data_IF_650213384368
#
_entry.id   IF_650213384368
#
_cell.length_a   1.000
_cell.length_b   1.000
_cell.length_c   1.000
_cell.angle_alpha   90.00
_cell.angle_beta   90.00
_cell.angle_gamma   90.00
#
_symmetry.space_group_name_H-M   'P 1'
#
loop_
_entity.id
_entity.type
_entity.pdbx_description
1 polymer ?
#
# COMPACT_ATOMS: atom_id res chain seq x y z
N UNK A 1 19.07 -21.47 23.98
CA UNK A 1 17.27 -21.51 23.14
C UNK A 1 16.35 -20.50 23.54
N UNK A 2 16.18 -20.19 24.66
CA UNK A 2 15.62 -19.08 25.25
C UNK A 2 15.28 -18.21 24.49
N UNK A 3 16.53 -17.16 24.87
CA UNK A 3 16.96 -15.95 23.71
C UNK A 3 16.08 -16.06 22.77
N UNK A 4 16.39 -17.20 21.84
CA UNK A 4 16.13 -17.17 20.59
C UNK A 4 14.28 -17.00 20.34
N UNK A 5 13.50 -18.37 21.55
CA UNK A 5 11.96 -18.19 21.29
C UNK A 5 11.68 -16.94 22.11
N UNK A 6 11.92 -16.34 22.79
CA UNK A 6 11.67 -14.65 23.60
C UNK A 6 11.61 -13.66 22.56
N UNK A 7 12.83 -13.27 22.10
CA UNK A 7 12.59 -12.86 20.24
C UNK A 7 11.45 -12.75 19.36
N UNK A 8 11.25 -14.14 19.11
CA UNK A 8 10.62 -14.66 18.49
C UNK A 8 8.91 -14.70 18.22
N UNK A 9 8.47 -14.54 20.15
CA UNK A 9 7.20 -14.79 20.37
C UNK A 9 7.11 -13.23 20.78
N UNK A 10 8.07 -11.90 21.16
CA UNK A 10 7.71 -10.90 21.45
C UNK A 10 7.56 -10.29 20.06
N UNK A 11 8.28 -10.48 18.82
CA UNK A 11 8.30 -9.81 17.43
C UNK A 11 7.10 -10.37 16.83
N UNK A 12 6.80 -11.76 17.35
CA UNK A 12 5.50 -12.17 16.89
C UNK A 12 4.09 -11.44 17.16
N UNK A 13 4.86 -11.21 18.50
CA UNK A 13 3.01 -10.39 19.39
C UNK A 13 2.85 -9.00 18.39
N UNK A 14 4.26 -8.05 18.63
CA UNK A 14 4.30 -6.78 17.76
C UNK A 14 3.69 -6.96 16.05
N UNK A 15 4.25 -8.32 15.34
CA UNK A 15 3.68 -8.30 13.97
C UNK A 15 2.28 -8.65 14.31
N UNK A 16 1.30 -9.25 15.16
CA UNK A 16 -0.12 -9.35 14.84
C UNK A 16 -0.67 -8.01 15.59
N UNK A 17 0.00 -7.54 16.33
CA UNK A 17 -0.64 -5.99 16.58
C UNK A 17 -0.72 -5.00 15.49
N UNK A 18 0.48 -5.17 14.50
CA UNK A 18 0.72 -4.16 13.80
C UNK A 18 -0.41 -4.51 12.73
N UNK A 19 -0.54 -5.35 12.02
CA UNK A 19 -1.64 -6.14 11.27
C UNK A 19 -2.92 -6.28 11.04
N UNK A 20 -3.26 -6.46 12.53
CA UNK A 20 -4.36 -6.48 13.00
C UNK A 20 -4.90 -5.12 13.40
N UNK A 21 -4.47 -3.98 13.53
CA UNK A 21 -4.32 -2.74 14.31
C UNK A 21 -4.15 -1.57 13.21
N UNK A 22 -3.19 -1.75 12.41
CA UNK A 22 -3.00 -0.74 11.84
C UNK A 22 -3.45 -0.89 10.78
N UNK A 23 -2.67 -1.94 9.91
CA UNK A 23 -2.51 -2.56 8.33
C UNK A 23 -4.02 -2.25 8.04
N UNK A 24 -4.70 -3.25 9.10
CA UNK A 24 -6.58 -3.34 8.58
C UNK A 24 -7.40 -1.90 8.23
N UNK A 25 -6.86 -0.99 9.00
CA UNK A 25 -7.79 0.00 9.05
C UNK A 25 -6.82 1.11 7.52
N UNK A 26 -5.85 1.08 7.98
CA UNK A 26 -4.99 1.28 6.77
C UNK A 26 -5.57 0.82 5.15
N UNK A 27 -5.93 -0.22 5.00
CA UNK A 27 -6.26 -0.69 3.75
C UNK A 27 -7.87 -0.39 3.44
N UNK A 28 -8.88 -0.25 4.72
CA UNK A 28 -9.77 0.43 4.89
C UNK A 28 -10.02 1.83 4.31
N UNK A 29 -8.88 2.91 4.60
CA UNK A 29 -8.66 3.99 4.36
C UNK A 29 -8.66 3.96 2.40
N UNK A 30 -7.35 3.31 2.05
CA UNK A 30 -6.44 3.14 1.37
C UNK A 30 -7.53 2.62 0.00
N UNK A 31 -8.85 2.10 0.51
CA UNK A 31 -10.06 1.70 -1.07
C UNK A 31 -10.37 2.35 -0.69
N UNK A 32 -11.28 3.09 0.18
CA UNK A 32 -11.85 4.35 0.29
C UNK A 32 -11.61 5.54 -0.96
N UNK A 33 -10.44 6.12 -0.39
CA UNK A 33 -9.69 6.94 -1.03
C UNK A 33 -9.43 6.77 -2.66
N UNK A 34 -8.61 5.44 -3.33
CA UNK A 34 -9.06 5.08 -4.18
C UNK A 34 -10.00 4.61 -4.85
N UNK A 35 -11.17 4.16 -4.11
CA UNK A 35 -12.68 4.60 -4.77
C UNK A 35 -13.38 5.62 -5.24
N UNK A 36 -12.96 6.46 -4.29
CA UNK A 36 -13.16 8.41 -4.58
C UNK A 36 -12.42 8.81 -5.26
N UNK A 37 -11.28 8.56 -5.86
CA UNK A 37 -10.23 8.58 -7.24
C UNK A 37 -10.60 8.54 -8.46
N UNK A 38 -11.13 7.37 -8.34
CA UNK A 38 -12.02 6.29 -9.33
C UNK A 38 -12.99 7.23 -9.91
N UNK A 39 -14.37 7.63 -8.71
CA UNK A 39 -15.18 7.65 -9.06
C UNK A 39 -15.17 9.19 -9.44
N UNK A 40 -14.36 10.42 -9.00
CA UNK A 40 -13.56 11.56 -10.28
C UNK A 40 -12.79 11.40 -11.12
N UNK A 41 -12.88 10.25 -11.72
CA UNK A 41 -11.59 9.95 -12.94
C UNK A 41 -10.60 10.50 -12.90
N UNK A 42 -10.11 10.88 -11.67
CA UNK A 42 -8.69 11.35 -11.74
C UNK A 42 -8.01 9.94 -12.02
N UNK A 43 -8.18 9.26 -11.85
CA UNK A 43 -7.28 7.99 -12.20
C UNK A 43 -7.52 7.32 -13.57
N UNK A 44 -8.56 8.07 -14.60
CA UNK A 44 -8.58 7.71 -15.75
C UNK A 44 -8.04 8.94 -16.95
N UNK A 45 -7.87 10.22 -16.32
CA UNK A 45 -6.72 11.35 -16.84
C UNK A 45 -5.52 10.82 -16.62
N UNK A 46 -5.21 10.04 -15.52
CA UNK A 46 -3.56 10.18 -15.42
C UNK A 46 -2.84 8.89 -15.66
N UNK A 47 -3.89 7.52 -16.36
CA UNK A 47 -3.70 6.49 -16.86
C UNK A 47 -3.65 7.06 -18.66
N UNK A 48 -4.85 8.02 -19.18
CA UNK A 48 -5.08 7.85 -20.78
C UNK A 48 -3.35 9.46 -20.64
N UNK A 49 -2.99 9.79 -19.73
CA UNK A 49 -1.66 10.79 -19.98
C UNK A 49 -0.24 9.62 -19.84
N UNK A 50 -0.09 8.60 -19.17
CA UNK A 50 0.65 7.77 -19.00
C UNK A 50 0.77 7.10 -19.74
N UNK A 51 -0.45 6.55 -20.37
CA UNK A 51 -0.61 5.20 -21.51
C UNK A 51 0.35 4.92 -23.03
N UNK A 52 0.17 6.20 -22.91
CA UNK A 52 1.31 6.69 -24.41
C UNK A 52 2.71 6.14 -24.12
N UNK A 53 3.18 6.76 -23.05
CA UNK A 53 4.66 6.52 -23.02
C UNK A 53 4.75 5.15 -22.17
N UNK A 54 3.55 4.58 -21.81
CA UNK A 54 4.27 3.17 -21.31
C UNK A 54 3.48 2.02 -22.63
N UNK A 55 3.06 2.20 -23.55
CA UNK A 55 2.98 1.92 -24.60
C UNK A 55 3.85 0.71 -25.05
N UNK A 56 5.08 1.45 -25.62
CA UNK A 56 6.31 0.50 -25.62
C UNK A 56 6.76 -0.11 -24.83
N UNK A 57 6.34 -0.58 -23.60
CA UNK A 57 6.49 -1.37 -23.02
C UNK A 57 5.49 -2.55 -22.63
N UNK A 58 4.69 -2.27 -23.50
CA UNK A 58 3.11 -3.15 -23.85
C UNK A 58 2.26 -3.05 -22.47
N UNK A 59 2.57 -2.32 -21.46
CA UNK A 59 1.62 -1.92 -20.38
C UNK A 59 0.40 -1.16 -20.82
N UNK A 60 -0.89 -1.87 -21.10
CA UNK A 60 -2.43 -1.58 -21.33
C UNK A 60 -2.74 -0.41 -20.54
N UNK A 61 -3.92 0.56 -20.66
CA UNK A 61 -4.43 1.00 -19.75
C UNK A 61 -4.63 -0.02 -18.70
N UNK A 62 -4.63 -0.72 -18.36
CA UNK A 62 -5.41 -2.04 -17.21
C UNK A 62 -3.99 -2.23 -16.50
N UNK A 63 -3.13 -2.63 -17.07
CA UNK A 63 -1.71 -2.58 -16.75
C UNK A 63 -1.12 -1.23 -15.75
N UNK A 64 -1.70 -0.28 -16.55
CA UNK A 64 -1.04 0.91 -15.55
C UNK A 64 -1.97 1.14 -14.56
N UNK A 65 -3.07 1.09 -15.09
CA UNK A 65 -3.75 1.26 -13.58
C UNK A 65 -3.87 0.36 -12.39
N UNK A 66 -3.24 -0.91 -12.43
CA UNK A 66 -3.06 -1.83 -11.44
C UNK A 66 -1.70 -1.29 -10.68
N UNK A 67 -0.80 -0.96 -11.99
CA UNK A 67 1.05 -0.54 -11.20
C UNK A 67 0.90 0.63 -9.85
N UNK A 68 -0.37 1.56 -10.86
CA UNK A 68 -0.74 2.61 -9.76
C UNK A 68 -1.44 2.68 -8.62
N UNK A 69 -2.46 1.73 -8.67
CA UNK A 69 -2.63 0.66 -7.11
C UNK A 69 -2.01 0.12 -6.56
N UNK A 70 -0.93 -0.46 -7.46
CA UNK A 70 -0.20 -1.26 -6.31
C UNK A 70 0.92 -0.27 -5.76
N UNK A 71 1.54 0.64 -6.23
CA UNK A 71 2.54 1.66 -6.20
C UNK A 71 1.61 2.70 -4.52
N UNK A 72 0.32 2.87 -4.76
CA UNK A 72 -0.20 3.14 -3.93
C UNK A 72 -0.33 2.65 -2.48
N UNK A 73 -0.77 1.45 -2.58
CA UNK A 73 -1.12 0.29 -1.60
C UNK A 73 0.91 0.03 -0.80
N UNK A 74 1.57 0.12 -1.63
CA UNK A 74 3.27 -0.12 -1.25
C UNK A 74 3.62 0.91 -0.62
N UNK A 75 3.37 2.02 -0.81
CA UNK A 75 3.86 3.87 -0.31
C UNK A 75 3.33 3.75 1.06
N UNK A 76 1.65 3.20 1.48
CA UNK A 76 1.54 3.25 2.57
C UNK A 76 1.81 2.77 3.37
N UNK A 77 1.90 0.98 3.13
CA UNK A 77 2.53 0.42 4.42
C UNK A 77 4.05 0.85 5.13
N UNK A 78 5.33 1.15 4.21
CA UNK A 78 6.20 1.85 4.52
C UNK A 78 5.99 3.07 5.52
N UNK A 79 5.21 4.21 4.95
CA UNK A 79 4.70 5.30 5.82
C UNK A 79 4.37 4.84 7.06
N UNK A 80 3.48 4.01 7.10
CA UNK A 80 2.92 3.68 9.09
C UNK A 80 3.71 3.12 9.72
N UNK A 81 4.78 2.41 8.89
CA UNK A 81 5.77 1.93 9.63
C UNK A 81 6.90 2.93 10.37
N UNK A 82 7.24 3.97 9.31
CA UNK A 82 7.66 5.26 9.50
C UNK A 82 7.17 6.23 10.76
N UNK A 83 6.05 6.17 10.24
CA UNK A 83 5.24 7.44 11.24
C UNK A 83 5.55 6.39 12.80
N UNK A 84 5.66 5.14 12.81
CA UNK A 84 5.13 3.93 14.45
C UNK A 84 6.86 4.01 14.41
N UNK A 85 7.96 4.31 13.84
CA UNK A 85 9.66 4.52 14.53
C UNK A 85 9.32 5.97 14.66
N UNK A 86 8.91 7.04 13.99
CA UNK A 86 9.02 8.30 14.72
C UNK A 86 8.22 8.47 15.92
N UNK A 87 6.83 7.75 16.80
CA UNK A 87 6.52 7.89 17.72
C UNK A 87 6.97 6.89 18.87
N UNK A 88 8.44 6.73 18.55
CA UNK A 88 9.40 5.85 19.72
C UNK A 88 10.65 6.89 19.81
#
# INVERSE_FOLDING_TARGET
>A
MDLLTDIILRAGRSAVELSLFVLLPIMVVMLSLMRLLEAKGLIDVVIARITPVLRPLGLTGLGVFAALQISFVSFAAPVATLTMMESR
#
